data_IF_084108526846
#
_entry.id   IF_084108526846
#
_cell.length_a   1.000
_cell.length_b   1.000
_cell.length_c   1.000
_cell.angle_alpha   90.00
_cell.angle_beta   90.00
_cell.angle_gamma   90.00
#
_symmetry.space_group_name_H-M   'P 1'
#
loop_
_entity.id
_entity.type
_entity.pdbx_description
1 polymer ?
#
# COMPACT_ATOMS: atom_id res chain seq x y z
N UNK A 1 20.14 3.86 5.51
CA UNK A 1 18.58 3.62 5.07
C UNK A 1 18.93 4.49 3.94
N UNK A 2 17.68 3.90 3.18
CA UNK A 2 17.70 4.83 1.62
C UNK A 2 16.18 4.79 1.19
N UNK A 3 15.97 5.47 0.58
CA UNK A 3 14.69 5.28 -0.47
C UNK A 3 14.46 4.65 -1.96
N UNK A 4 13.39 3.69 -2.17
CA UNK A 4 13.27 3.23 -3.18
C UNK A 4 12.11 3.85 -3.81
N UNK A 5 12.09 4.03 -4.96
CA UNK A 5 10.69 4.69 -6.07
C UNK A 5 10.12 3.75 -6.67
N UNK A 6 9.11 3.63 -6.43
CA UNK A 6 7.85 2.70 -7.95
C UNK A 6 7.58 3.45 -8.78
N UNK A 7 7.83 3.84 -9.66
CA UNK A 7 7.37 4.71 -10.96
C UNK A 7 6.29 3.77 -11.86
N UNK A 8 5.97 4.64 -12.83
CA UNK A 8 4.69 3.75 -13.71
C UNK A 8 4.70 2.92 -13.92
N UNK A 9 3.74 1.81 -14.07
CA UNK A 9 3.43 -0.05 -14.12
C UNK A 9 3.35 0.03 -15.91
N UNK A 10 4.84 -0.44 -16.17
CA UNK A 10 4.45 -0.60 -17.68
C UNK A 10 4.44 -2.10 -17.65
N UNK A 11 3.46 -2.31 -19.51
CA UNK A 11 3.49 -3.61 -20.00
C UNK A 11 4.18 -3.93 -20.59
N UNK A 12 4.41 -4.88 -20.22
CA UNK A 12 6.00 -5.63 -21.01
C UNK A 12 5.47 -7.00 -21.24
N UNK A 13 6.21 -7.53 -22.52
CA UNK A 13 5.83 -8.94 -23.22
C UNK A 13 7.43 -9.71 -23.20
N UNK A 14 6.83 -11.25 -22.97
CA UNK A 14 7.96 -12.15 -23.24
C UNK A 14 7.47 -12.99 -24.15
N UNK A 15 8.20 -14.04 -24.86
CA UNK A 15 7.93 -15.06 -25.79
C UNK A 15 7.15 -14.52 -27.00
N UNK A 16 8.10 -13.72 -27.65
CA UNK A 16 7.97 -12.96 -28.50
C UNK A 16 5.80 -12.50 -28.87
N UNK A 17 5.48 -11.67 -27.80
CA UNK A 17 4.59 -10.52 -27.51
C UNK A 17 3.30 -12.30 -27.09
N UNK A 18 3.41 -13.65 -26.87
CA UNK A 18 2.79 -14.41 -26.28
C UNK A 18 2.33 -14.82 -24.76
N UNK A 19 2.76 -13.88 -24.04
CA UNK A 19 2.85 -13.62 -22.72
C UNK A 19 2.78 -11.93 -22.30
N UNK A 20 2.36 -11.47 -21.68
CA UNK A 20 1.61 -10.17 -21.12
C UNK A 20 2.32 -9.86 -19.53
N UNK A 21 2.98 -8.90 -18.96
CA UNK A 21 2.67 -8.84 -17.55
C UNK A 21 2.76 -7.44 -16.99
N UNK A 22 2.46 -6.90 -16.36
CA UNK A 22 3.28 -5.68 -15.71
C UNK A 22 4.28 -5.44 -15.04
N UNK A 23 5.11 -4.74 -15.39
CA UNK A 23 6.43 -4.56 -14.17
C UNK A 23 6.34 -3.12 -14.27
N UNK A 24 6.57 -2.82 -12.65
CA UNK A 24 7.21 -2.07 -11.98
C UNK A 24 8.72 -1.22 -12.14
N UNK A 25 8.65 0.11 -12.69
CA UNK A 25 10.20 0.27 -12.44
C UNK A 25 10.55 0.96 -10.87
N UNK A 26 11.64 0.40 -10.25
CA UNK A 26 12.51 0.62 -9.33
C UNK A 26 13.59 1.78 -9.58
N UNK A 27 13.79 3.10 -8.61
CA UNK A 27 15.10 3.49 -8.41
C UNK A 27 15.36 3.58 -7.05
N UNK A 28 16.43 2.86 -6.49
CA UNK A 28 16.72 2.90 -5.19
C UNK A 28 17.51 4.16 -5.12
N UNK A 29 17.55 5.05 -4.22
CA UNK A 29 18.26 6.58 -3.97
C UNK A 29 19.67 6.25 -3.77
N UNK A 30 20.06 5.02 -3.07
CA UNK A 30 21.50 5.07 -3.16
C UNK A 30 22.68 4.54 -4.38
N UNK A 31 21.67 3.96 -5.44
CA UNK A 31 22.50 3.95 -6.71
C UNK A 31 22.06 4.36 -7.95
N UNK A 32 21.15 4.90 -7.47
CA UNK A 32 20.19 5.71 -9.27
C UNK A 32 19.71 4.50 -9.93
N UNK A 33 20.13 3.16 -10.00
CA UNK A 33 19.79 2.51 -11.00
C UNK A 33 18.49 1.78 -11.09
N UNK A 34 18.26 1.85 -12.41
CA UNK A 34 16.75 1.54 -12.93
C UNK A 34 16.22 0.14 -12.58
N UNK A 35 15.82 -0.83 -12.17
CA UNK A 35 15.46 -1.92 -12.23
C UNK A 35 13.94 -2.16 -12.41
N UNK A 36 13.16 -2.85 -13.72
CA UNK A 36 12.27 -3.76 -13.80
C UNK A 36 11.88 -4.87 -12.50
N UNK A 37 10.93 -4.38 -12.02
CA UNK A 37 10.12 -5.93 -11.47
C UNK A 37 8.55 -6.23 -11.66
N UNK A 38 8.43 -7.43 -11.61
CA UNK A 38 6.81 -7.65 -12.34
C UNK A 38 6.59 -8.21 -10.59
N UNK A 39 5.33 -7.82 -9.67
CA UNK A 39 4.19 -8.51 -8.75
C UNK A 39 5.08 -10.09 -9.00
N UNK A 40 5.11 -11.09 -9.34
CA UNK A 40 5.90 -12.42 -9.36
C UNK A 40 6.97 -12.26 -8.61
N UNK A 41 8.02 -11.23 -8.79
CA UNK A 41 9.45 -11.48 -7.91
C UNK A 41 9.20 -10.67 -6.43
N UNK A 42 8.13 -9.91 -6.45
CA UNK A 42 7.83 -9.18 -4.93
C UNK A 42 7.40 -10.39 -4.30
N UNK A 43 6.47 -11.53 -4.73
CA UNK A 43 6.04 -12.32 -3.89
C UNK A 43 7.52 -13.18 -3.82
N UNK A 44 8.00 -13.67 -4.53
CA UNK A 44 8.76 -14.44 -4.69
C UNK A 44 10.03 -13.76 -3.19
N UNK A 45 10.06 -12.39 -3.54
CA UNK A 45 11.05 -11.70 -2.55
C UNK A 45 10.56 -12.18 -1.01
N UNK A 46 9.57 -11.76 -1.00
CA UNK A 46 8.50 -11.70 0.08
C UNK A 46 8.76 -13.32 0.77
N UNK A 47 8.05 -14.02 0.28
CA UNK A 47 7.94 -15.71 0.49
C UNK A 47 9.67 -15.90 1.03
N UNK A 48 10.44 -15.71 0.35
CA UNK A 48 12.21 -15.26 0.96
C UNK A 48 12.21 -14.98 2.37
N UNK A 49 11.95 -13.51 2.25
CA UNK A 49 12.11 -12.68 3.73
C UNK A 49 11.22 -13.54 4.90
N UNK A 50 10.06 -14.21 4.61
CA UNK A 50 9.02 -14.51 5.89
C UNK A 50 9.86 -15.91 6.44
N UNK A 51 10.35 -16.52 5.26
CA UNK A 51 11.00 -17.72 5.41
C UNK A 51 12.43 -17.36 6.51
N UNK A 52 12.96 -16.16 5.77
CA UNK A 52 14.84 -16.17 6.65
C UNK A 52 14.12 -15.56 8.56
N UNK A 53 13.42 -14.70 7.95
CA UNK A 53 13.19 -13.79 9.38
C UNK A 53 11.86 -14.47 10.33
N UNK A 54 12.07 -15.53 11.46
CA UNK A 54 11.09 -15.58 12.18
C UNK A 54 10.30 -14.84 13.23
N UNK A 55 11.56 -13.67 13.69
CA UNK A 55 10.83 -12.91 14.34
C UNK A 55 10.68 -11.49 13.84
N UNK A 56 11.05 -10.88 12.22
CA UNK A 56 11.02 -9.93 12.20
C UNK A 56 9.56 -10.02 11.16
N UNK A 57 8.44 -8.61 11.46
CA UNK A 57 7.01 -8.83 10.68
C UNK A 57 7.41 -8.33 9.70
N UNK A 58 7.63 -8.76 8.15
CA UNK A 58 7.62 -8.63 6.73
C UNK A 58 6.37 -8.14 6.59
N UNK A 59 6.28 -7.04 6.14
CA UNK A 59 4.86 -6.38 5.52
C UNK A 59 4.19 -7.16 3.87
N UNK A 60 3.14 -7.78 4.41
CA UNK A 60 2.42 -8.14 3.42
C UNK A 60 2.38 -7.20 2.26
N UNK A 61 2.09 -8.31 1.28
CA UNK A 61 2.52 -7.83 -0.30
C UNK A 61 0.66 -7.11 -0.67
N UNK A 62 0.56 -5.88 -1.48
CA UNK A 62 -1.20 -6.10 -2.05
C UNK A 62 -1.63 -7.38 -2.42
N UNK A 63 -2.84 -7.48 -2.23
CA UNK A 63 -3.53 -8.68 -3.10
C UNK A 63 -3.02 -9.35 -4.71
N UNK A 64 -3.16 -10.71 -4.75
CA UNK A 64 -3.07 -11.46 -6.13
C UNK A 64 -4.55 -11.02 -6.71
N UNK A 65 -4.64 -10.62 -7.92
CA UNK A 65 -5.79 -10.94 -8.52
C UNK A 65 -5.24 -10.99 -9.94
N UNK A 66 -5.91 -12.32 -10.30
CA UNK A 66 -5.91 -13.01 -11.71
C UNK A 66 -6.90 -12.19 -12.70
N UNK A 67 -8.36 -12.14 -12.32
CA UNK A 67 -8.84 -11.76 -13.39
C UNK A 67 -9.51 -9.88 -13.35
N UNK A 68 -8.77 -9.03 -14.12
CA UNK A 68 -9.12 -7.54 -14.32
C UNK A 68 -7.27 -7.07 -13.91
N UNK A 69 -6.18 -8.05 -14.06
CA UNK A 69 -5.19 -7.78 -13.71
C UNK A 69 -4.33 -6.09 -15.01
N UNK A 70 -5.37 -6.26 -15.80
CA UNK A 70 -4.99 -4.91 -16.43
C UNK A 70 -5.82 -4.11 -16.34
N UNK A 71 -6.59 -3.28 -15.66
CA UNK A 71 -7.38 -2.59 -15.15
C UNK A 71 -6.39 -1.71 -14.39
N UNK A 72 -6.96 -0.08 -15.46
CA UNK A 72 -6.06 0.55 -14.62
C UNK A 72 -6.36 0.99 -12.92
N UNK A 73 -7.43 0.72 -12.86
CA UNK A 73 -7.69 1.26 -10.99
C UNK A 73 -6.87 0.37 -10.38
N UNK A 74 -6.73 -1.34 -10.85
CA UNK A 74 -6.37 -2.48 -9.84
C UNK A 74 -4.83 -1.99 -10.38
N UNK A 75 -3.65 -1.76 -11.15
CA UNK A 75 -2.83 -1.34 -10.89
C UNK A 75 -1.89 0.12 -10.61
N UNK A 76 -3.28 0.96 -10.45
CA UNK A 76 -2.74 2.48 -9.90
C UNK A 76 -2.84 1.53 -7.63
N UNK A 77 -3.88 0.65 -7.45
CA UNK A 77 -4.19 0.64 -6.16
C UNK A 77 -2.82 -0.15 -5.70
N UNK A 78 -2.63 -1.52 -6.58
CA UNK A 78 -1.45 -2.09 -6.36
C UNK A 78 0.00 -1.80 -6.34
N UNK A 79 0.29 -0.54 -7.21
CA UNK A 79 1.31 0.73 -7.29
C UNK A 79 1.39 1.30 -5.79
N UNK A 80 0.46 1.88 -5.47
CA UNK A 80 0.40 2.55 -4.14
C UNK A 80 0.91 1.71 -3.21
N UNK A 81 0.33 -0.28 -2.89
CA UNK A 81 0.30 -0.21 -1.75
C UNK A 81 1.83 -1.23 -1.93
N UNK A 82 2.32 -1.37 -2.90
CA UNK A 82 3.73 -1.62 -3.37
C UNK A 82 4.62 -0.63 -2.98
N UNK A 83 4.31 0.14 -2.96
CA UNK A 83 5.30 1.42 -2.67
C UNK A 83 5.55 2.08 -1.01
N UNK A 84 4.10 1.82 -0.56
CA UNK A 84 4.11 1.49 0.95
C UNK A 84 4.92 0.08 1.77
N UNK A 85 4.95 -0.09 0.65
CA UNK A 85 5.70 -1.96 1.10
C UNK A 85 7.36 -1.56 0.61
N UNK A 86 7.64 -0.94 -0.10
CA UNK A 86 9.11 -0.65 -0.30
C UNK A 86 9.27 0.28 0.46
N UNK A 87 8.83 1.44 0.61
CA UNK A 87 9.14 1.94 2.06
C UNK A 87 9.36 1.78 3.65
N UNK A 88 8.91 0.65 3.77
CA UNK A 88 8.84 -0.16 5.13
C UNK A 88 10.33 -0.91 4.87
N UNK A 89 10.23 -1.86 3.95
CA UNK A 89 11.26 -2.49 3.59
C UNK A 89 13.15 -1.31 3.55
N UNK A 90 12.75 -0.08 2.78
CA UNK A 90 14.32 0.53 2.71
C UNK A 90 13.89 1.14 4.29
N UNK A 91 13.19 1.25 4.80
CA UNK A 91 13.09 2.21 6.67
C UNK A 91 13.58 0.86 7.62
N UNK A 92 13.55 -0.18 7.30
CA UNK A 92 13.72 -0.94 8.38
C UNK A 92 15.50 -1.73 8.21
N UNK A 93 16.51 -1.43 9.14
CA UNK A 93 17.60 -1.74 9.46
C UNK A 93 18.28 -2.76 9.04
N UNK A 94 17.25 -4.21 9.40
CA UNK A 94 17.88 -5.55 8.89
C UNK A 94 17.69 -5.69 7.38
N UNK A 95 15.48 -5.90 7.46
CA UNK A 95 15.36 -6.00 5.97
C UNK A 95 15.96 -5.13 4.46
N UNK A 96 16.50 -4.41 4.97
CA UNK A 96 17.27 -3.27 4.17
C UNK A 96 18.32 -4.10 3.51
N UNK A 97 18.94 -4.59 4.55
CA UNK A 97 20.28 -4.54 4.69
C UNK A 97 20.80 -6.22 3.60
N UNK A 98 19.60 -6.97 3.69
CA UNK A 98 19.04 -8.42 3.41
C UNK A 98 19.73 -8.71 1.77
N UNK A 99 20.86 -9.58 1.88
CA UNK A 99 21.81 -10.03 0.17
C UNK A 99 19.93 -10.04 -0.75
N UNK A 100 19.15 -10.37 -0.52
CA UNK A 100 18.19 -10.87 -1.57
C UNK A 100 17.25 -9.94 -2.02
N UNK A 101 17.20 -8.76 -1.14
CA UNK A 101 16.51 -7.62 -1.03
C UNK A 101 17.45 -6.65 -2.07
N UNK A 102 18.66 -6.44 -1.77
CA UNK A 102 20.10 -5.92 -2.42
C UNK A 102 20.03 -6.16 -3.74
N UNK A 103 19.79 -7.49 -4.42
CA UNK A 103 19.95 -8.28 -5.47
C UNK A 103 18.29 -8.07 -6.11
N UNK A 104 17.40 -7.59 -5.28
CA UNK A 104 15.67 -7.30 -5.99
C UNK A 104 16.31 -6.21 -6.46
N UNK A 105 17.02 -5.34 -6.02
CA UNK A 105 16.93 -3.40 -6.54
C UNK A 105 17.78 -3.33 -6.89
N UNK A 106 18.85 -4.17 -7.42
CA UNK A 106 20.38 -3.77 -8.11
C UNK A 106 20.71 -4.62 -9.56
N UNK A 107 20.05 -5.88 -9.70
CA UNK A 107 20.56 -7.02 -10.39
C UNK A 107 19.99 -6.05 -12.45
N UNK A 108 20.25 -5.98 -12.81
CA UNK A 108 19.88 -5.41 -14.07
C UNK A 108 18.61 -6.33 -14.97
N UNK A 109 17.49 -5.58 -15.04
CA UNK A 109 16.44 -6.43 -15.68
C UNK A 109 16.88 -7.11 -17.03
N UNK A 110 17.93 -6.78 -17.83
CA UNK A 110 18.23 -7.07 -18.95
C UNK A 110 19.13 -8.72 -18.82
N UNK A 111 19.89 -8.73 -17.73
CA UNK A 111 20.75 -9.99 -17.01
C UNK A 111 19.89 -11.10 -16.55
N UNK A 112 18.76 -11.74 -17.34
CA UNK A 112 18.16 -12.76 -16.51
C UNK A 112 19.12 -13.89 -16.42
N UNK A 113 19.97 -14.02 -16.49
CA UNK A 113 21.40 -15.53 -15.82
C UNK A 113 21.56 -14.66 -14.24
N UNK A 114 21.88 -13.49 -14.26
CA UNK A 114 22.53 -13.25 -12.83
C UNK A 114 21.06 -13.27 -12.29
N UNK A 115 20.03 -12.52 -12.81
CA UNK A 115 18.75 -12.74 -11.49
C UNK A 115 18.54 -14.24 -11.30
N UNK A 116 18.50 -15.18 -12.33
CA UNK A 116 18.34 -16.76 -12.02
C UNK A 116 19.36 -17.21 -10.92
N UNK A 117 20.76 -16.90 -10.88
CA UNK A 117 21.74 -17.33 -9.98
C UNK A 117 21.39 -16.29 -8.50
N UNK A 118 21.44 -15.19 -8.55
CA UNK A 118 20.93 -14.61 -7.03
C UNK A 118 19.83 -15.08 -6.54
N UNK A 119 18.85 -15.52 -7.39
CA UNK A 119 17.62 -15.90 -6.85
C UNK A 119 17.47 -17.40 -6.10
N UNK A 120 18.87 -18.37 -6.86
CA UNK A 120 19.05 -19.61 -6.44
C UNK A 120 19.82 -19.47 -5.48
N UNK A 121 20.84 -18.37 -5.37
CA UNK A 121 21.68 -17.92 -4.15
C UNK A 121 20.95 -18.21 -2.76
N UNK A 122 19.72 -16.81 -2.63
CA UNK A 122 18.67 -16.77 -1.98
C UNK A 122 17.79 -17.83 -1.52
N UNK A 123 17.97 -18.82 -2.21
CA UNK A 123 16.98 -20.22 -1.96
C UNK A 123 18.10 -21.33 -1.56
N UNK A 124 18.79 -20.94 -1.56
CA UNK A 124 19.88 -21.69 -0.89
C UNK A 124 20.60 -21.38 0.54
N UNK A 125 19.93 -19.84 0.80
CA UNK A 125 20.57 -19.62 2.28
C UNK A 125 19.88 -20.68 3.46
N UNK A 126 21.31 -21.24 4.17
CA UNK A 126 21.03 -21.78 5.17
C UNK A 126 20.66 -21.24 6.68
N UNK A 127 20.91 -20.06 6.57
CA UNK A 127 20.50 -19.09 7.45
C UNK A 127 19.33 -18.28 7.64
N UNK A 128 18.16 -19.33 7.56
CA UNK A 128 16.84 -19.45 7.86
C UNK A 128 16.49 -19.57 8.97
N UNK A 129 14.77 -19.33 9.12
CA UNK A 129 14.23 -20.06 10.44
C UNK A 129 14.71 -19.77 12.19
N UNK A 130 15.49 -21.13 12.42
CA UNK A 130 16.22 -20.95 13.65
C UNK A 130 17.24 -21.15 13.43
N UNK A 131 18.19 -20.42 12.52
CA UNK A 131 19.26 -20.86 12.19
C UNK A 131 19.50 -18.93 11.93
N UNK A 132 18.74 -18.36 11.88
CA UNK A 132 18.99 -17.09 11.55
C UNK A 132 19.35 -16.45 12.93
N UNK A 133 18.97 -16.55 14.03
CA UNK A 133 19.83 -16.33 15.51
C UNK A 133 21.08 -16.61 15.70
N UNK A 134 21.56 -17.56 14.91
CA UNK A 134 23.50 -17.08 14.88
C UNK A 134 23.87 -16.16 14.52
N UNK A 135 22.85 -15.55 13.17
CA UNK A 135 23.53 -14.46 13.25
C UNK A 135 23.42 -12.94 13.69
N UNK A 136 22.76 -13.35 14.94
CA UNK A 136 22.20 -12.18 16.25
C UNK A 136 23.61 -11.98 17.18
N UNK A 137 24.16 -11.01 17.02
CA UNK A 137 24.95 -10.54 18.12
C UNK A 137 24.33 -10.25 19.66
N UNK A 138 24.20 -10.48 20.48
CA UNK A 138 23.45 -9.57 21.66
C UNK A 138 24.51 -9.00 22.61
N UNK A 139 24.09 -8.03 23.44
CA UNK A 139 25.27 -7.14 24.15
C UNK A 139 25.81 -8.18 25.13
N UNK A 140 26.74 -7.86 25.32
CA UNK A 140 27.64 -8.69 26.27
C UNK A 140 28.24 -7.83 27.40
N UNK A 141 28.41 -7.93 28.57
CA UNK A 141 28.75 -6.59 29.39
C UNK A 141 27.76 -6.94 31.47
N UNK A 142 27.79 -6.49 32.06
CA UNK A 142 27.36 -6.07 32.86
C UNK A 142 26.07 -5.21 32.79
N UNK A 143 24.82 -5.67 33.47
CA UNK A 143 23.71 -5.41 33.07
C UNK A 143 23.06 -5.81 31.70
N UNK A 144 24.03 -6.98 30.81
CA UNK A 144 23.20 -7.35 29.71
C UNK A 144 22.07 -8.47 29.98
N UNK A 145 22.36 -9.18 31.11
CA UNK A 145 21.33 -9.82 31.13
C UNK A 145 19.76 -9.64 31.74
N UNK A 146 18.81 -9.75 30.97
CA UNK A 146 17.54 -9.80 30.85
C UNK A 146 16.78 -10.59 31.92
N UNK A 147 15.91 -10.12 32.77
CA UNK A 147 15.20 -10.60 33.71
C UNK A 147 13.69 -11.60 32.68
N UNK A 148 14.02 -12.82 32.85
CA UNK A 148 12.78 -13.80 32.21
C UNK A 148 11.61 -13.31 32.24
N UNK A 149 11.14 -12.92 33.69
CA UNK A 149 9.98 -13.00 33.93
C UNK A 149 9.64 -11.73 33.45
N UNK A 150 10.68 -10.53 33.57
CA UNK A 150 10.22 -8.83 32.88
C UNK A 150 10.09 -8.79 31.53
N UNK A 151 10.95 -10.24 30.34
CA UNK A 151 11.00 -10.33 29.01
C UNK A 151 9.20 -11.14 28.64
N UNK A 152 8.81 -11.94 29.64
CA UNK A 152 7.83 -12.34 29.20
C UNK A 152 6.73 -11.43 29.50
N UNK A 153 6.32 -10.46 30.70
CA UNK A 153 5.51 -9.59 30.89
C UNK A 153 5.89 -8.71 30.02
N UNK A 154 6.76 -8.44 28.90
CA UNK A 154 6.38 -7.08 27.60
C UNK A 154 5.76 -7.66 26.74
N UNK A 155 5.93 -9.26 26.65
CA UNK A 155 5.85 -9.89 25.39
C UNK A 155 4.46 -10.51 25.85
N UNK A 156 3.42 -10.96 27.17
CA UNK A 156 2.34 -10.24 27.06
C UNK A 156 1.80 -9.45 27.08
N UNK A 157 2.34 -8.36 26.97
CA UNK A 157 1.38 -6.75 27.06
C UNK A 157 1.47 -6.14 25.51
N UNK A 158 2.73 -6.56 24.68
CA UNK A 158 2.49 -6.39 23.31
C UNK A 158 1.87 -7.73 22.69
N UNK A 159 1.68 -8.62 23.51
CA UNK A 159 0.13 -9.34 22.90
C UNK A 159 -1.13 -8.83 22.96
N UNK A 160 -1.20 -8.35 24.21
CA UNK A 160 -2.88 -7.53 24.35
C UNK A 160 -2.75 -6.10 23.41
N UNK A 161 -1.65 -5.25 23.37
CA UNK A 161 -1.48 -4.39 22.50
C UNK A 161 -1.24 -4.61 20.85
N UNK A 162 -1.15 -5.90 20.45
CA UNK A 162 -1.51 -6.14 18.98
C UNK A 162 -2.80 -6.28 18.67
N UNK A 163 -3.00 -7.05 19.44
CA UNK A 163 -4.55 -7.97 19.53
C UNK A 163 -5.94 -6.61 19.36
N UNK A 164 -5.23 -5.41 20.26
CA UNK A 164 -6.51 -4.18 20.52
C UNK A 164 -6.25 -3.37 19.37
N UNK A 165 -4.95 -3.30 18.94
CA UNK A 165 -4.49 -2.41 17.28
C UNK A 165 -4.91 -2.96 16.27
N UNK A 166 -5.30 -4.12 15.99
CA UNK A 166 -5.89 -5.23 15.03
C UNK A 166 -7.27 -4.86 14.91
N UNK A 167 -8.56 -4.88 16.49
CA UNK A 167 -9.72 -4.56 16.05
C UNK A 167 -9.79 -3.11 16.20
N UNK A 168 -8.90 -2.08 16.74
CA UNK A 168 -8.79 -1.06 16.53
C UNK A 168 -8.86 -0.56 15.25
N UNK A 169 -8.27 -1.04 14.13
CA UNK A 169 -7.52 -0.58 12.87
C UNK A 169 -8.49 -0.89 11.84
N UNK A 170 -9.28 -2.46 12.21
CA UNK A 170 -10.26 -2.91 10.78
C UNK A 170 -11.37 -1.85 11.78
N UNK A 171 -11.28 -1.43 12.58
CA UNK A 171 -12.80 -0.84 12.69
C UNK A 171 -12.84 0.98 11.89
N UNK A 172 -11.73 1.22 12.40
CA UNK A 172 -11.12 2.80 11.51
C UNK A 172 -11.54 2.39 10.04
N UNK A 173 -10.86 1.23 10.03
CA UNK A 173 -10.53 1.19 8.29
C UNK A 173 -12.47 0.79 7.56
N UNK A 174 -13.30 -0.04 8.56
CA UNK A 174 -14.53 0.04 8.63
C UNK A 174 -15.55 1.68 8.38
N UNK A 175 -15.00 2.19 8.96
CA UNK A 175 -15.61 3.14 8.84
C UNK A 175 -15.24 4.46 7.86
N UNK A 176 -13.83 4.53 7.87
CA UNK A 176 -13.51 5.11 6.76
C UNK A 176 -13.84 4.74 5.11
N UNK A 177 -14.25 3.46 5.21
CA UNK A 177 -14.59 2.87 3.82
C UNK A 177 -15.97 3.31 3.25
N UNK A 178 -17.02 3.22 4.72
CA UNK A 178 -18.39 3.61 4.96
C UNK A 178 -18.94 5.27 4.44
N UNK A 179 -17.63 6.02 5.12
CA UNK A 179 -17.39 7.13 4.75
C UNK A 179 -17.14 7.95 3.36
N UNK A 180 -16.14 7.40 3.12
CA UNK A 180 -15.80 7.46 1.54
C UNK A 180 -16.68 7.23 0.57
N UNK A 181 -17.65 5.91 0.61
CA UNK A 181 -18.82 6.02 -0.33
C UNK A 181 -19.96 6.23 -0.01
N UNK A 182 -20.05 6.82 1.22
CA UNK A 182 -20.76 8.04 1.38
C UNK A 182 -20.49 9.97 0.32
N UNK A 183 -19.44 10.00 0.38
CA UNK A 183 -18.78 11.10 0.04
C UNK A 183 -19.36 10.70 -1.91
N UNK A 184 -18.71 10.07 -2.10
CA UNK A 184 -18.77 9.30 -3.36
C UNK A 184 -19.89 9.14 -4.16
N UNK A 185 -21.40 8.69 -3.24
CA UNK A 185 -22.14 8.51 -4.10
C UNK A 185 -23.44 9.71 -3.52
N UNK A 186 -23.64 9.15 -2.22
CA UNK A 186 -24.75 9.98 -1.36
C UNK A 186 -24.67 11.42 -1.49
N UNK A 187 -23.43 11.98 -0.99
CA UNK A 187 -23.44 13.53 -0.92
C UNK A 187 -23.08 13.87 -2.64
N UNK A 188 -22.58 13.30 -3.26
CA UNK A 188 -22.42 13.70 -4.97
C UNK A 188 -24.01 13.59 -5.52
N UNK A 189 -24.66 13.00 -5.07
CA UNK A 189 -26.13 12.72 -5.40
C UNK A 189 -26.92 13.85 -4.76
N UNK A 190 -26.70 13.88 -3.84
CA UNK A 190 -27.56 15.36 -2.68
C UNK A 190 -27.17 16.49 -3.16
N UNK A 191 -25.85 16.99 -3.80
CA UNK A 191 -25.48 18.10 -4.50
C UNK A 191 -25.86 18.66 -5.30
N UNK A 192 -26.05 17.21 -6.46
CA UNK A 192 -26.48 17.48 -7.65
C UNK A 192 -28.14 18.03 -7.89
N UNK A 193 -28.23 17.43 -7.36
CA UNK A 193 -30.35 17.41 -6.78
C UNK A 193 -30.62 18.88 -6.43
N UNK A 194 -29.90 19.60 -5.47
CA UNK A 194 -30.20 20.82 -5.15
C UNK A 194 -29.30 21.54 -6.71
N UNK A 195 -28.75 21.36 -7.01
CA UNK A 195 -27.95 21.73 -8.80
C UNK A 195 -29.22 21.57 -9.33
N UNK A 196 -29.38 20.29 -9.72
CA UNK A 196 -30.82 20.34 -10.28
C UNK A 196 -32.36 21.24 -10.22
N UNK A 197 -32.35 20.99 -8.94
CA UNK A 197 -33.71 21.75 -8.60
C UNK A 197 -33.30 23.76 -9.01
N UNK A 198 -31.97 24.25 -8.84
CA UNK A 198 -32.07 26.07 -9.80
C UNK A 198 -31.98 25.58 -11.14
N UNK A 199 -31.43 24.82 -11.55
CA UNK A 199 -31.46 24.58 -13.05
C UNK A 199 -33.11 24.64 -13.52
N UNK A 200 -33.56 23.77 -12.98
CA UNK A 200 -35.29 23.71 -13.39
C UNK A 200 -35.85 25.01 -13.69
N UNK A 201 -35.48 25.95 -12.02
CA UNK A 201 -35.87 27.16 -11.66
C UNK A 201 -35.46 28.14 -12.46
N UNK A 202 -33.97 27.83 -13.01
CA UNK A 202 -33.49 28.90 -14.48
C UNK A 202 -34.20 28.43 -15.22
N UNK A 203 -34.85 27.59 -16.13
CA UNK A 203 -35.42 27.60 -17.35
C UNK A 203 -36.58 28.13 -17.06
N UNK A 204 -37.18 28.22 -16.04
CA UNK A 204 -38.77 28.45 -15.70
C UNK A 204 -38.27 30.23 -15.94
N UNK A 205 -37.45 30.96 -15.45
CA UNK A 205 -37.19 31.90 -15.72
C UNK A 205 -36.95 32.56 -16.82
N UNK A 206 -35.84 31.84 -17.55
CA UNK A 206 -36.02 32.11 -18.75
C UNK A 206 -36.97 32.10 -20.29
N UNK A 207 -38.30 31.37 -19.78
CA UNK A 207 -39.40 32.04 -20.21
C UNK A 207 -39.76 33.36 -20.85
N UNK A 208 -39.62 33.97 -19.76
CA UNK A 208 -40.42 35.31 -19.47
C UNK A 208 -39.81 36.34 -20.33
N UNK A 209 -38.05 36.10 -21.22
CA UNK A 209 -37.10 37.03 -21.13
C UNK A 209 -37.19 38.64 -21.07
N UNK A 210 -37.30 38.45 -20.09
CA UNK A 210 -37.15 40.40 -19.46
C UNK A 210 -35.97 40.72 -19.45
N UNK A 211 -35.29 41.97 -19.98
CA UNK A 211 -34.01 42.32 -20.30
C UNK A 211 -33.50 42.72 -18.89
N UNK A 212 -34.16 43.11 -17.72
CA UNK A 212 -33.71 43.22 -16.67
C UNK A 212 -33.32 42.36 -15.72
N UNK A 213 -33.90 41.15 -16.22
CA UNK A 213 -33.43 39.92 -15.06
C UNK A 213 -32.72 39.06 -16.06
N UNK A 214 -31.93 39.32 -17.19
CA UNK A 214 -30.88 38.14 -17.42
C UNK A 214 -29.81 38.45 -16.46
N UNK A 215 -29.44 39.08 -15.89
CA UNK A 215 -28.41 38.82 -14.76
C UNK A 215 -28.91 37.85 -13.78
N UNK A 216 -29.92 38.17 -12.99
CA UNK A 216 -30.48 37.10 -11.86
C UNK A 216 -30.25 35.70 -12.53
N UNK A 217 -31.01 35.60 -14.18
CA UNK A 217 -31.36 34.24 -14.52
C UNK A 217 -29.55 33.86 -14.72
N UNK A 218 -28.84 34.18 -15.31
CA UNK A 218 -27.24 33.89 -15.59
C UNK A 218 -27.09 33.55 -13.85
N UNK A 219 -27.18 34.26 -12.78
CA UNK A 219 -26.94 33.92 -11.18
C UNK A 219 -27.71 32.75 -11.00
N UNK A 220 -28.57 32.32 -11.05
CA UNK A 220 -28.80 30.98 -11.16
C UNK A 220 -28.85 30.02 -11.57
N UNK A 221 -28.91 29.86 -12.80
CA UNK A 221 -28.02 29.27 -13.69
C UNK A 221 -26.49 28.77 -13.52
N UNK A 222 -26.10 29.68 -13.19
CA UNK A 222 -24.45 29.56 -12.49
C UNK A 222 -24.60 28.43 -11.26
N UNK A 223 -25.24 28.97 -10.24
CA UNK A 223 -25.51 28.17 -8.82
C UNK A 223 -25.70 27.11 -9.21
N UNK A 224 -26.69 26.60 -10.00
CA UNK A 224 -26.69 25.19 -10.38
C UNK A 224 -25.85 24.31 -10.72
N UNK A 225 -24.82 24.62 -11.55
CA UNK A 225 -23.51 24.30 -12.14
C UNK A 225 -22.40 24.19 -10.95
N UNK A 226 -22.54 25.40 -10.27
CA UNK A 226 -21.73 25.12 -9.11
C UNK A 226 -21.78 23.91 -8.11
N UNK A 227 -23.36 23.79 -7.62
CA UNK A 227 -23.88 23.02 -6.73
C UNK A 227 -23.12 21.61 -7.69
N UNK A 228 -23.71 21.14 -8.94
CA UNK A 228 -22.83 19.94 -10.02
C UNK A 228 -21.47 19.54 -9.38
N UNK A 229 -20.91 21.22 -9.83
CA UNK A 229 -18.99 21.28 -9.44
C UNK A 229 -19.00 20.84 -8.18
N UNK A 230 -19.67 20.75 -6.96
CA UNK A 230 -19.02 20.63 -5.45
C UNK A 230 -19.63 19.26 -5.16
N UNK A 231 -20.62 18.48 -6.15
CA UNK A 231 -20.98 16.94 -6.30
C UNK A 231 -19.49 16.41 -6.46
N UNK A 232 -19.20 17.01 -7.48
CA UNK A 232 -17.94 16.25 -8.25
C UNK A 232 -16.74 16.17 -7.35
N UNK A 233 -16.51 17.26 -6.65
CA UNK A 233 -15.48 17.55 -5.60
C UNK A 233 -15.57 16.54 -4.61
N UNK A 234 -16.95 16.35 -4.00
CA UNK A 234 -17.21 15.54 -2.76
C UNK A 234 -16.75 13.92 -3.41
N UNK A 235 -17.11 13.43 -4.13
CA UNK A 235 -16.69 12.08 -4.88
C UNK A 235 -15.33 11.97 -5.35
N UNK A 236 -14.52 12.72 -5.54
CA UNK A 236 -12.85 12.71 -5.69
C UNK A 236 -11.95 12.62 -4.21
N UNK A 237 -13.07 13.67 -2.97
CA UNK A 237 -12.17 14.14 -1.82
C UNK A 237 -11.52 12.73 -1.51
N UNK A 238 -12.09 11.11 -1.41
CA UNK A 238 -11.00 10.24 -0.63
C UNK A 238 -10.28 10.19 -1.06
N UNK A 239 -9.73 10.03 -2.11
CA UNK A 239 -8.40 10.02 -3.22
C UNK A 239 -7.22 10.61 -2.16
N UNK A 240 -7.87 11.02 -1.41
CA UNK A 240 -6.80 12.85 -1.36
C UNK A 240 -6.60 12.62 0.18
N UNK A 241 -7.37 12.28 1.52
CA UNK A 241 -7.61 12.00 2.42
C UNK A 241 -7.91 10.34 2.93
N UNK A 242 -8.86 10.00 2.79
CA UNK A 242 -8.81 8.75 3.24
C UNK A 242 -8.66 7.56 2.30
N UNK A 243 -8.43 6.98 1.30
CA UNK A 243 -8.20 6.26 0.40
C UNK A 243 -6.15 5.88 1.22
N UNK A 244 -5.18 7.33 0.97
CA UNK A 244 -3.89 7.17 1.76
C UNK A 244 -3.97 6.33 3.41
N UNK A 245 -5.23 6.78 4.19
CA UNK A 245 -5.22 6.44 5.05
C UNK A 245 -5.60 4.68 5.61
N UNK A 246 -6.82 4.68 4.63
CA UNK A 246 -6.66 2.88 4.17
C UNK A 246 -5.89 2.28 3.69
N UNK A 247 -4.94 2.30 2.94
CA UNK A 247 -3.45 1.90 2.35
C UNK A 247 -2.35 1.51 3.36
N UNK A 248 -2.79 2.97 4.43
CA UNK A 248 -1.42 2.44 5.40
C UNK A 248 -2.13 1.87 6.57
N UNK A 249 -3.62 1.36 6.67
CA UNK A 249 -4.11 0.75 7.51
C UNK A 249 -3.97 -1.11 7.28
N UNK A 250 -3.46 -1.08 5.92
CA UNK A 250 -3.78 -2.25 5.34
C UNK A 250 -2.27 -2.52 5.62
N UNK A 251 -1.25 -1.92 5.38
CA UNK A 251 0.14 -1.95 5.45
C UNK A 251 0.27 -2.92 6.73
N UNK A 252 -0.33 -1.86 8.41
CA UNK A 252 -0.06 -2.67 9.24
C UNK A 252 -1.08 -3.45 9.46
N UNK A 253 -1.69 -3.69 9.11
CA UNK A 253 -2.61 -5.13 9.16
C UNK A 253 -1.95 -6.21 8.96
N UNK A 254 -1.06 -6.40 7.56
CA UNK A 254 -0.44 -7.00 8.06
C UNK A 254 0.38 -7.53 8.52
N UNK A 255 1.19 -6.25 9.45
CA UNK A 255 2.50 -6.94 10.16
C UNK A 255 1.63 -7.04 11.46
N UNK A 256 0.35 -7.04 12.00
CA UNK A 256 -0.82 -7.61 12.89
C UNK A 256 -0.52 -8.91 12.84
N UNK A 257 -1.05 -9.37 11.55
CA UNK A 257 -1.06 -10.48 11.58
C UNK A 257 0.02 -11.76 11.56
N UNK A 258 0.94 -11.35 11.52
CA UNK A 258 2.40 -12.04 11.54
C UNK A 258 2.49 -12.32 13.29
N UNK A 259 2.39 -10.93 14.02
CA UNK A 259 2.62 -11.39 15.54
C UNK A 259 2.32 -12.04 16.34
N UNK A 260 1.16 -12.61 16.08
CA UNK A 260 0.87 -14.17 16.28
C UNK A 260 1.99 -15.29 16.62
N UNK A 261 2.69 -16.01 15.07
CA UNK A 261 3.85 -16.63 15.48
C UNK A 261 4.70 -16.03 15.47
N UNK A 262 5.08 -14.70 15.42
CA UNK A 262 6.42 -14.69 16.04
C UNK A 262 6.31 -14.56 17.71
N UNK A 263 5.04 -13.98 18.52
CA UNK A 263 5.15 -14.12 20.16
C UNK A 263 4.71 -15.64 20.04
N UNK A 264 4.59 -16.69 19.30
CA UNK A 264 4.44 -18.25 19.43
C UNK A 264 5.88 -18.58 19.62
N UNK A 265 6.82 -18.03 18.63
CA UNK A 265 8.06 -18.81 18.84
C UNK A 265 9.03 -18.24 19.86
N UNK A 266 8.26 -17.08 20.25
CA UNK A 266 8.91 -16.32 21.27
C UNK A 266 8.83 -17.13 23.10
N UNK A 267 7.80 -18.07 22.60
CA UNK A 267 7.13 -18.51 23.96
C UNK A 267 7.10 -19.84 24.03
N UNK A 268 8.12 -20.88 22.72
CA UNK A 268 8.25 -22.06 22.97
C UNK A 268 6.63 -22.85 22.38
#
# INVERSE_FOLDING_TARGET
>A
PFQCSIEDPTKQTKFKGMKSYIAYKLVPSHTGQQVHRRYKHFDWLYGRLAEKFPVISVPHLPEKQATGRFEEDFISKRRKGLAWWMDHMCSHPVLAQCDAFQHFLTCPSTDEKAWKQGKRKAEKDEMVGANFFLTISVPTGPGAGLDLQEVESQVDGFKAFTKKMDESALQLNHTANEFARKQVTGFKKEYQKVGHSFKCLSQAFELDQQAFSAGLNQAIAFTAEAYDAIGDLFADQPRQDLDPVMDLLALYQGHLANFPDIIHVQKG
#
